data_IF_194614499858
#
_entry.id   IF_194614499858
#
_cell.length_a   1.000
_cell.length_b   1.000
_cell.length_c   1.000
_cell.angle_alpha   90.00
_cell.angle_beta   90.00
_cell.angle_gamma   90.00
#
_symmetry.space_group_name_H-M   'P 1'
#
loop_
_entity.id
_entity.type
_entity.pdbx_description
1 polymer ?
#
# COMPACT_ATOMS: atom_id res chain seq x y z
N UNK A 1 -2.33 -28.70 -27.36
CA UNK A 1 -2.33 -27.36 -26.48
C UNK A 1 -1.39 -26.78 -26.78
N UNK A 2 -0.78 -26.10 -27.56
CA UNK A 2 0.41 -25.16 -27.68
C UNK A 2 0.36 -24.35 -26.68
N UNK A 3 1.58 -24.78 -26.05
CA UNK A 3 2.15 -23.62 -24.47
C UNK A 3 2.89 -22.41 -24.99
N UNK A 4 2.13 -21.31 -24.40
CA UNK A 4 2.90 -20.01 -24.95
C UNK A 4 4.07 -19.87 -24.51
N UNK A 5 4.96 -19.40 -25.12
CA UNK A 5 6.36 -19.78 -24.81
C UNK A 5 6.81 -18.31 -23.71
N UNK A 6 7.44 -18.80 -22.48
CA UNK A 6 7.72 -18.44 -21.39
C UNK A 6 8.57 -16.98 -21.70
N UNK A 7 8.17 -15.77 -21.08
CA UNK A 7 8.90 -14.65 -21.29
C UNK A 7 9.83 -13.80 -20.46
N UNK A 8 10.79 -13.82 -20.38
CA UNK A 8 11.36 -12.89 -19.40
C UNK A 8 10.76 -11.32 -19.12
N UNK A 9 10.55 -11.22 -18.01
CA UNK A 9 10.20 -9.79 -17.39
C UNK A 9 11.63 -9.74 -16.56
N UNK A 10 11.78 -8.07 -16.50
CA UNK A 10 12.65 -7.37 -14.98
C UNK A 10 11.81 -6.55 -14.69
N UNK A 11 11.92 -7.22 -13.77
CA UNK A 11 10.98 -6.14 -12.13
C UNK A 11 12.24 -5.73 -11.47
N UNK A 12 11.55 -4.40 -10.52
CA UNK A 12 11.91 -3.57 -9.52
C UNK A 12 11.60 -3.85 -8.65
N UNK A 13 12.86 -4.68 -7.32
CA UNK A 13 12.11 -4.27 -6.60
C UNK A 13 11.98 -2.99 -5.29
N UNK A 14 13.58 -2.36 -5.62
CA UNK A 14 13.77 -0.94 -5.06
C UNK A 14 13.75 -1.38 -3.16
N UNK A 15 12.73 0.15 -2.12
CA UNK A 15 12.86 -0.58 -1.03
C UNK A 15 11.91 -1.08 -0.31
N UNK A 16 10.72 -1.42 -1.33
CA UNK A 16 9.78 -1.65 -1.20
C UNK A 16 9.80 -3.09 -0.25
N UNK A 17 10.43 -3.80 -0.60
CA UNK A 17 10.34 -5.28 0.28
C UNK A 17 10.90 -4.83 1.93
N UNK A 18 11.87 -3.65 2.06
CA UNK A 18 11.59 -3.28 3.36
C UNK A 18 10.91 -2.52 4.14
N UNK A 19 10.17 -1.88 3.33
CA UNK A 19 8.80 -1.24 3.69
C UNK A 19 7.74 -2.16 4.17
N UNK A 20 7.84 -3.18 3.27
CA UNK A 20 6.39 -4.44 3.67
C UNK A 20 6.98 -4.76 4.85
N UNK A 21 8.08 -5.12 5.17
CA UNK A 21 8.20 -5.70 6.77
C UNK A 21 7.60 -4.25 7.91
N UNK A 22 7.84 -3.12 7.91
CA UNK A 22 7.41 -2.48 8.52
C UNK A 22 5.95 -2.43 8.31
N UNK A 23 5.41 -2.28 7.33
CA UNK A 23 3.72 -2.42 7.15
C UNK A 23 3.39 -3.70 7.87
N UNK A 24 3.92 -4.77 7.32
CA UNK A 24 3.54 -5.80 7.99
C UNK A 24 3.44 -6.15 9.17
N UNK A 25 4.50 -5.77 9.63
CA UNK A 25 4.67 -5.83 11.30
C UNK A 25 3.83 -5.34 12.19
N UNK A 26 3.19 -3.86 11.56
CA UNK A 26 2.21 -3.22 12.56
C UNK A 26 1.21 -3.59 12.28
N UNK A 27 0.87 -4.60 11.00
CA UNK A 27 -0.79 -5.15 11.16
C UNK A 27 -1.67 -4.11 10.13
N UNK A 28 -0.98 -2.92 9.54
CA UNK A 28 -1.57 -1.69 8.75
C UNK A 28 -2.39 -2.26 7.40
N UNK A 29 -2.27 -3.66 6.45
CA UNK A 29 -3.06 -3.88 6.01
C UNK A 29 -4.56 -4.33 6.38
N UNK A 30 -4.33 -5.08 7.52
CA UNK A 30 -5.78 -5.55 8.52
C UNK A 30 -6.54 -4.48 9.05
N UNK A 31 -6.15 -3.77 9.77
CA UNK A 31 -6.13 -2.13 10.23
C UNK A 31 -7.18 -1.65 8.83
N UNK A 32 -6.82 -1.09 7.95
CA UNK A 32 -6.90 -0.24 7.00
C UNK A 32 -8.16 -1.54 6.13
N UNK A 33 -8.04 -2.59 6.12
CA UNK A 33 -8.88 -3.30 5.51
C UNK A 33 -10.51 -3.08 6.40
N UNK A 34 -10.02 -3.12 7.42
CA UNK A 34 -11.38 -3.45 8.66
C UNK A 34 -11.86 -2.17 8.60
N UNK A 35 -11.11 -0.85 8.62
CA UNK A 35 -11.73 0.46 8.15
C UNK A 35 -12.26 0.99 7.31
N UNK A 36 -12.00 0.45 6.32
CA UNK A 36 -12.25 0.92 4.93
C UNK A 36 -13.56 -0.05 4.18
N UNK A 37 -14.00 -0.82 5.07
CA UNK A 37 -14.37 -2.61 4.60
C UNK A 37 -14.13 -3.19 3.95
N UNK A 38 -13.09 -2.67 2.61
CA UNK A 38 -13.07 -3.03 1.07
C UNK A 38 -11.52 -3.46 0.97
N UNK A 39 -10.97 -4.30 1.19
CA UNK A 39 -9.76 -5.00 0.12
C UNK A 39 -9.25 -3.71 -0.68
N UNK A 40 -9.98 -3.87 -1.78
CA UNK A 40 -9.68 -2.49 -2.65
C UNK A 40 -8.79 -2.04 -2.45
N UNK A 41 -9.57 -0.61 -1.28
CA UNK A 41 -9.35 0.48 -1.18
C UNK A 41 -8.23 0.38 0.33
N UNK A 42 -8.56 -0.53 0.81
CA UNK A 42 -7.10 -0.70 1.41
C UNK A 42 -5.94 -0.51 0.58
N UNK A 43 -5.85 -1.76 -0.21
CA UNK A 43 -4.45 -1.30 -1.52
C UNK A 43 -4.66 -0.94 -1.79
N UNK A 44 -5.04 0.04 -2.22
CA UNK A 44 -5.18 1.34 -3.06
C UNK A 44 -4.61 2.34 -2.29
N UNK A 45 -4.94 2.45 -1.42
CA UNK A 45 -3.92 3.35 -0.01
C UNK A 45 -2.70 2.61 0.74
N UNK A 46 -2.13 1.65 0.59
CA UNK A 46 -1.02 1.40 0.91
C UNK A 46 -0.22 1.08 -0.60
N UNK A 47 -0.83 1.09 -1.71
CA UNK A 47 -0.03 1.56 -2.84
C UNK A 47 0.40 3.32 -2.68
N UNK A 48 -0.73 3.86 -2.24
CA UNK A 48 -0.06 5.37 -2.18
C UNK A 48 0.42 5.48 -0.90
N UNK A 49 0.72 5.04 0.62
CA UNK A 49 1.41 5.07 1.30
C UNK A 49 3.08 5.15 0.84
N UNK A 50 3.21 3.75 -0.36
CA UNK A 50 4.61 3.26 -0.66
C UNK A 50 5.22 4.85 -2.25
N UNK A 51 3.93 4.88 -2.58
CA UNK A 51 4.31 6.04 -3.24
C UNK A 51 4.92 7.04 -2.29
N UNK A 52 4.16 7.59 -1.38
CA UNK A 52 4.17 8.76 -0.91
C UNK A 52 5.84 8.44 0.05
N UNK A 53 6.24 7.58 0.78
CA UNK A 53 7.50 7.51 1.39
C UNK A 53 8.87 7.41 0.16
N UNK A 54 8.24 7.25 -1.45
CA UNK A 54 9.37 6.43 -1.64
C UNK A 54 9.48 7.27 -2.84
N UNK A 55 8.87 8.49 -3.51
CA UNK A 55 8.69 9.58 -4.44
C UNK A 55 8.83 11.08 -4.10
N UNK A 56 9.82 12.10 -4.69
CA UNK A 56 9.48 13.17 -4.05
C UNK A 56 8.35 13.74 -4.95
N UNK A 57 7.42 13.26 -6.12
CA UNK A 57 6.49 14.05 -6.49
C UNK A 57 4.95 12.94 -6.32
N UNK A 58 5.09 12.60 -5.06
CA UNK A 58 4.08 12.05 -4.69
C UNK A 58 2.16 11.88 -5.04
N UNK A 59 1.55 11.08 -5.04
CA UNK A 59 0.40 11.12 -5.62
C UNK A 59 0.29 11.57 -7.11
N UNK A 60 0.99 11.83 -7.80
CA UNK A 60 0.82 11.87 -9.41
C UNK A 60 1.16 10.54 -9.86
N UNK A 61 0.48 10.37 -11.34
CA UNK A 61 0.59 9.05 -12.39
C UNK A 61 1.75 7.64 -11.57
N UNK A 62 0.40 7.35 -10.30
CA UNK A 62 0.70 6.21 -10.22
C UNK A 62 0.85 4.79 -10.37
N UNK A 63 0.01 4.98 -11.54
CA UNK A 63 -0.08 3.54 -12.29
C UNK A 63 1.45 3.80 -12.80
N UNK A 64 1.98 4.72 -13.88
CA UNK A 64 3.09 4.83 -14.39
C UNK A 64 4.00 4.53 -13.27
N UNK A 65 4.10 5.01 -12.27
CA UNK A 65 5.21 4.84 -10.76
C UNK A 65 5.48 3.62 -10.83
N UNK A 66 4.07 2.74 -10.63
CA UNK A 66 4.12 1.43 -10.20
C UNK A 66 4.51 0.32 -11.50
N UNK A 67 4.18 0.51 -12.38
CA UNK A 67 4.71 -0.02 -13.89
C UNK A 67 5.73 -0.64 -13.87
N UNK A 68 6.89 -0.26 -13.31
CA UNK A 68 8.37 -0.81 -13.67
C UNK A 68 8.62 -1.93 -11.85
N UNK A 69 8.04 -2.09 -11.19
CA UNK A 69 8.52 -2.57 -9.63
C UNK A 69 7.42 -4.23 -10.10
N UNK A 70 7.70 -5.59 -9.15
CA UNK A 70 7.20 -6.37 -9.03
C UNK A 70 5.90 -6.03 -8.49
N UNK A 71 4.84 -6.36 -9.53
CA UNK A 71 3.20 -6.41 -9.03
C UNK A 71 2.97 -6.66 -7.78
N UNK A 72 3.57 -7.80 -7.40
CA UNK A 72 3.39 -8.23 -5.42
C UNK A 72 3.50 -7.10 -4.71
N UNK A 73 4.68 -6.19 -5.01
CA UNK A 73 4.90 -5.03 -4.51
C UNK A 73 4.36 -3.70 -4.27
N UNK A 74 3.33 -3.88 -5.51
CA UNK A 74 2.38 -2.71 -5.60
C UNK A 74 0.93 -2.94 -5.53
N UNK A 75 0.83 -4.14 -5.12
CA UNK A 75 -0.66 -4.69 -5.16
C UNK A 75 -1.60 -4.36 -6.25
N UNK A 76 -0.86 -4.98 -7.22
CA UNK A 76 -1.21 -5.25 -8.93
C UNK A 76 -0.73 -3.72 -9.63
N UNK A 77 -0.43 -2.38 -9.02
CA UNK A 77 0.12 -1.15 -9.25
C UNK A 77 -1.67 -0.91 -10.31
N UNK A 78 -2.04 -1.37 -10.61
CA UNK A 78 -3.08 -1.10 -11.63
C UNK A 78 -4.87 0.16 -11.16
N UNK A 79 -4.48 0.88 -10.44
CA UNK A 79 -5.48 1.65 -9.77
C UNK A 79 -5.89 2.89 -10.89
N UNK A 80 -7.16 2.99 -10.86
CA UNK A 80 -7.18 4.35 -11.55
C UNK A 80 -7.76 5.40 -10.60
N UNK A 81 -6.96 6.54 -10.71
CA UNK A 81 -7.14 7.98 -10.43
C UNK A 81 -8.42 8.01 -9.42
N UNK A 82 -9.97 7.57 -9.82
CA UNK A 82 -11.23 7.72 -9.31
C UNK A 82 -11.16 6.55 -8.53
N UNK A 83 -10.52 5.48 -8.24
CA UNK A 83 -10.53 4.13 -7.41
C UNK A 83 -9.66 4.93 -6.07
N UNK A 84 -8.34 5.26 -6.44
CA UNK A 84 -7.66 6.54 -5.62
C UNK A 84 -7.83 7.06 -4.74
N UNK A 85 -9.10 8.41 -5.62
CA UNK A 85 -9.70 9.16 -4.41
C UNK A 85 -10.78 8.53 -3.39
N UNK A 86 -11.47 7.79 -4.48
CA UNK A 86 -12.31 6.95 -3.71
C UNK A 86 -11.84 6.40 -2.45
N UNK A 87 -10.64 5.67 -2.50
CA UNK A 87 -9.94 5.23 -1.58
C UNK A 87 -9.68 6.38 -0.36
N UNK A 88 -9.72 7.45 -0.32
CA UNK A 88 -9.03 8.58 0.06
C UNK A 88 -10.34 9.07 0.68
N UNK A 89 -11.19 9.34 0.07
CA UNK A 89 -12.75 9.87 0.45
C UNK A 89 -13.34 8.49 1.49
N UNK A 90 -13.01 7.58 1.43
CA UNK A 90 -13.56 6.85 2.32
C UNK A 90 -12.87 6.06 3.40
N UNK A 91 -11.53 7.10 3.50
CA UNK A 91 -10.47 6.95 4.79
C UNK A 91 -10.82 8.57 5.23
N UNK A 92 -10.97 9.11 4.74
CA UNK A 92 -11.65 10.33 5.53
C UNK A 92 -13.08 10.21 6.32
N UNK A 93 -13.96 9.31 5.71
CA UNK A 93 -15.12 8.86 6.50
C UNK A 93 -15.10 8.35 7.63
N UNK A 94 -13.54 7.61 7.78
CA UNK A 94 -13.44 6.22 8.67
C UNK A 94 -13.46 7.10 10.39
N UNK A 95 -13.57 6.59 11.39
CA UNK A 95 -12.91 7.30 12.84
C UNK A 95 -11.38 6.90 12.55
N UNK A 96 -10.98 8.13 12.21
CA UNK A 96 -9.53 7.84 11.54
C UNK A 96 -8.58 8.24 13.10
N UNK A 97 -9.39 8.80 14.41
CA UNK A 97 -8.35 9.04 15.43
C UNK A 97 -8.40 7.38 15.95
N UNK A 98 -9.21 6.82 15.95
CA UNK A 98 -9.12 5.08 16.02
C UNK A 98 -8.45 4.37 15.57
N UNK A 99 -8.46 4.64 14.33
CA UNK A 99 -7.60 3.96 13.35
C UNK A 99 -5.70 4.53 13.67
N UNK A 100 -5.97 5.46 13.56
CA UNK A 100 -4.48 6.19 13.78
C UNK A 100 -3.68 5.36 15.20
N UNK A 101 -4.72 5.94 16.48
CA UNK A 101 -4.34 5.28 17.75
C UNK A 101 -4.08 3.94 17.93
N UNK A 102 -4.75 3.06 17.06
CA UNK A 102 -4.51 1.51 16.40
C UNK A 102 -2.88 1.22 15.91
N UNK A 103 -2.69 1.92 14.71
CA UNK A 103 -1.69 2.10 14.28
C UNK A 103 -0.72 2.14 15.02
N UNK A 104 -0.53 3.15 15.81
CA UNK A 104 0.52 3.86 16.90
C UNK A 104 0.79 2.77 17.89
N UNK A 105 -0.17 2.57 18.25
CA UNK A 105 0.21 1.18 19.46
C UNK A 105 0.86 -0.05 18.97
N UNK A 106 0.15 -0.35 18.03
CA UNK A 106 0.92 -1.56 17.17
C UNK A 106 2.29 -1.50 17.05
N UNK A 107 2.34 0.00 16.52
CA UNK A 107 3.90 0.02 16.20
C UNK A 107 5.08 0.22 17.48
N UNK A 108 4.45 0.85 18.49
CA UNK A 108 4.80 0.77 19.67
C UNK A 108 5.28 -0.72 20.47
N UNK A 109 4.28 -1.64 20.02
CA UNK A 109 4.35 -2.97 20.52
C UNK A 109 5.68 -3.48 19.76
N UNK A 110 5.36 -3.57 18.49
CA UNK A 110 5.91 -4.49 17.65
C UNK A 110 7.65 -3.96 17.51
N UNK A 111 7.55 -2.44 17.57
CA UNK A 111 9.28 -2.24 17.84
C UNK A 111 9.67 -1.35 18.67
N UNK A 112 8.71 -1.82 19.90
CA UNK A 112 9.15 -1.31 21.41
C UNK A 112 9.56 -0.25 21.88
N UNK A 113 9.55 0.84 21.12
CA UNK A 113 9.38 2.21 20.84
C UNK A 113 9.33 2.64 22.31
N UNK A 114 9.87 3.69 23.13
CA UNK A 114 9.66 4.67 23.95
C UNK A 114 9.09 6.05 23.44
N UNK A 115 8.05 6.32 24.34
CA UNK A 115 7.44 6.81 24.35
C UNK A 115 7.08 8.50 25.24
#
# INVERSE_FOLDING_TARGET
MQEEPFRLVRQVLGPLPILDRFIEGIGLPEYLTEATRRAPYARALLLLLKNIVLERNALYAIREWAAPYDPALVYGGNYSDDVLARALDCLFEVDRASLLTRVVLASVQAYQLDL
#
